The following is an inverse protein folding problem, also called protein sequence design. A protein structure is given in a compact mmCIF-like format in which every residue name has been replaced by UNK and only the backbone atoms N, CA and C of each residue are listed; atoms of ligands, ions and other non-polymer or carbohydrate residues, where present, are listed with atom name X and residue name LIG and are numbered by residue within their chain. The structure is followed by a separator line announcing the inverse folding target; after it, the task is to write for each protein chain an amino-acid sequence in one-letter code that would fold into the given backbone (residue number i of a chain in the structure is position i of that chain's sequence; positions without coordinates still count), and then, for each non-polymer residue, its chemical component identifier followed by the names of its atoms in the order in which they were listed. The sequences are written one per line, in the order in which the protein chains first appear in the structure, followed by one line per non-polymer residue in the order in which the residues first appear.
data_IF_943546521399
#
_entry.id   IF_943546521399
#
_cell.length_a   1.000
_cell.length_b   1.000
_cell.length_c   1.000
_cell.angle_alpha   90.00
_cell.angle_beta   90.00
_cell.angle_gamma   90.00
#
_symmetry.space_group_name_H-M   'P 1'
#
loop_
_entity.id
_entity.type
_entity.pdbx_description
1 polymer ?
#
# COMPACT_ATOMS: atom_id res chain seq x y z
N UNK A 1 17.61 29.78 41.26
CA UNK A 1 18.06 29.51 40.09
C UNK A 1 16.88 28.66 39.69
N UNK A 2 15.84 28.63 38.74
CA UNK A 2 14.80 27.63 38.66
C UNK A 2 15.37 26.64 37.79
N UNK A 3 15.58 25.41 38.57
CA UNK A 3 16.46 24.46 37.86
C UNK A 3 15.41 23.99 36.50
N UNK A 4 14.97 24.19 35.04
CA UNK A 4 14.13 24.01 34.17
C UNK A 4 13.77 22.39 34.39
N UNK A 5 13.40 21.34 34.68
CA UNK A 5 12.96 20.58 34.40
C UNK A 5 13.54 20.06 33.21
N UNK A 6 14.68 18.95 33.07
CA UNK A 6 15.45 18.43 31.46
C UNK A 6 13.89 17.71 30.63
N UNK A 7 12.82 17.41 31.34
CA UNK A 7 11.59 16.20 30.47
C UNK A 7 10.69 18.11 29.77
N UNK A 8 10.79 19.02 30.21
CA UNK A 8 9.94 20.31 29.47
C UNK A 8 10.99 20.46 27.89
N UNK A 9 12.39 19.88 27.98
CA UNK A 9 12.92 20.05 26.93
C UNK A 9 12.29 18.66 25.95
N UNK A 10 11.84 19.48 24.53
CA UNK A 10 11.12 18.81 23.85
C UNK A 10 12.11 17.92 23.03
N UNK A 11 13.03 18.16 23.09
CA UNK A 11 14.08 16.83 22.07
C UNK A 11 14.55 16.00 23.14
N UNK A 12 14.53 16.26 23.95
CA UNK A 12 14.63 15.42 24.97
C UNK A 12 13.94 14.23 25.04
N UNK A 13 12.56 14.71 25.01
CA UNK A 13 11.61 14.05 25.65
C UNK A 13 11.23 13.20 24.28
N UNK A 14 10.94 13.89 22.80
CA UNK A 14 11.03 12.60 21.67
C UNK A 14 12.44 11.78 21.85
N UNK A 15 13.47 12.27 21.88
CA UNK A 15 14.33 11.04 22.12
C UNK A 15 14.06 9.85 23.28
N UNK A 16 13.55 10.49 24.13
CA UNK A 16 13.25 8.97 24.82
C UNK A 16 11.90 8.30 24.46
N UNK A 17 11.37 9.06 23.79
CA UNK A 17 9.96 8.43 23.60
C UNK A 17 10.20 7.31 22.00
N UNK A 18 11.58 7.33 21.47
CA UNK A 18 12.12 6.56 20.55
C UNK A 18 12.37 5.27 21.43
N UNK A 19 12.67 5.39 22.54
CA UNK A 19 13.00 3.71 22.90
C UNK A 19 11.80 3.43 23.69
N UNK A 20 10.31 3.99 23.58
CA UNK A 20 9.20 3.25 24.10
C UNK A 20 8.56 2.74 22.60
N UNK A 21 7.58 1.75 23.34
CA UNK A 21 6.80 1.21 22.60
C UNK A 21 5.26 2.51 22.29
N UNK A 22 4.63 2.27 21.59
CA UNK A 22 3.49 3.28 21.03
C UNK A 22 2.65 3.31 22.07
N UNK A 23 2.19 2.53 22.08
CA UNK A 23 1.19 2.45 23.15
C UNK A 23 1.27 2.80 24.98
N UNK A 24 2.74 2.75 25.53
CA UNK A 24 3.48 3.67 26.54
C UNK A 24 3.43 5.54 25.75
N UNK A 25 3.45 5.59 24.88
CA UNK A 25 3.82 6.89 24.30
C UNK A 25 2.16 7.88 24.40
N UNK A 26 1.34 7.15 24.13
CA UNK A 26 -0.14 7.21 24.43
C UNK A 26 -0.35 7.60 26.07
N UNK A 27 0.29 6.82 26.72
CA UNK A 27 -0.33 7.12 28.32
C UNK A 27 0.55 8.22 28.93
N UNK A 28 2.00 8.44 28.01
CA UNK A 28 2.59 9.44 28.54
C UNK A 28 1.54 10.66 27.67
N UNK A 29 0.92 11.10 26.90
CA UNK A 29 0.39 11.83 26.23
C UNK A 29 -0.69 12.50 27.38
N UNK A 30 -1.16 11.75 28.45
CA UNK A 30 -2.32 11.82 29.43
C UNK A 30 -1.61 12.46 31.10
N UNK A 31 0.29 12.92 30.74
CA UNK A 31 0.31 12.99 32.23
C UNK A 31 0.61 14.82 32.49
N UNK A 32 0.81 15.26 31.42
CA UNK A 32 0.85 16.62 30.89
C UNK A 32 0.23 17.50 29.89
N UNK A 33 -0.16 18.67 29.66
CA UNK A 33 -0.36 19.54 28.88
C UNK A 33 1.12 19.45 27.90
N UNK A 34 2.05 19.76 28.55
CA UNK A 34 3.38 19.60 27.32
C UNK A 34 4.09 18.40 26.83
N UNK A 35 3.86 17.40 27.61
CA UNK A 35 4.09 16.05 27.29
C UNK A 35 3.45 15.42 25.99
N UNK A 36 1.90 16.29 26.18
CA UNK A 36 0.87 16.24 25.20
C UNK A 36 1.15 16.58 23.77
N UNK A 37 1.28 17.92 24.28
CA UNK A 37 1.97 18.80 22.76
C UNK A 37 2.92 18.12 22.13
N UNK A 38 3.73 17.77 22.77
CA UNK A 38 5.47 17.42 22.37
C UNK A 38 5.34 15.80 21.61
N UNK A 39 4.74 14.68 21.96
CA UNK A 39 4.67 13.10 21.63
C UNK A 39 3.00 13.31 21.02
N UNK A 40 2.19 13.95 20.92
CA UNK A 40 1.04 13.74 19.84
C UNK A 40 1.14 13.91 18.79
N UNK A 41 2.52 14.51 17.65
CA UNK A 41 2.67 14.07 16.89
C UNK A 41 3.65 12.76 15.99
N UNK A 42 4.37 12.21 17.60
CA UNK A 42 4.82 10.66 17.70
C UNK A 42 3.58 10.13 16.92
N UNK A 43 2.86 10.03 18.03
CA UNK A 43 1.73 9.02 18.17
C UNK A 43 0.74 8.92 16.99
N UNK A 44 0.19 10.08 16.53
CA UNK A 44 -0.54 10.95 15.23
C UNK A 44 0.07 10.29 13.50
N UNK A 45 1.43 10.33 13.32
CA UNK A 45 1.95 10.37 12.41
C UNK A 45 1.66 9.09 11.75
N UNK A 46 1.72 7.80 12.41
CA UNK A 46 1.20 6.66 11.49
C UNK A 46 0.22 5.95 12.40
N UNK A 47 -0.70 6.00 12.16
CA UNK A 47 -2.06 5.44 12.48
C UNK A 47 -2.72 4.18 11.85
N UNK A 48 -2.91 3.31 12.90
CA UNK A 48 -3.18 1.87 12.42
C UNK A 48 -4.38 1.80 13.32
N UNK A 49 -5.39 1.35 12.88
CA UNK A 49 -7.01 1.18 12.93
C UNK A 49 -7.06 0.03 12.69
N UNK A 50 -7.12 -0.90 13.93
CA UNK A 50 -7.04 -2.59 14.50
C UNK A 50 -8.15 -2.75 14.69
N UNK A 51 -9.27 -2.99 14.03
CA UNK A 51 -10.57 -3.41 14.97
C UNK A 51 -10.56 -5.30 15.11
N UNK A 52 -10.91 -5.81 16.10
CA UNK A 52 -11.14 -7.04 17.03
C UNK A 52 -12.69 -6.94 16.53
N UNK A 53 -12.89 -8.07 16.44
CA UNK A 53 -14.66 -8.11 15.91
C UNK A 53 -15.05 -8.14 16.77
N UNK A 54 -14.74 -8.20 18.31
CA UNK A 54 -15.28 -8.32 19.40
C UNK A 54 -15.29 -6.99 20.62
N UNK A 55 -14.89 -5.78 19.58
CA UNK A 55 -15.08 -4.72 20.01
C UNK A 55 -16.11 -4.03 19.95
N UNK A 56 -17.39 -3.87 20.59
CA UNK A 56 -17.99 -3.62 20.43
C UNK A 56 -17.96 -1.69 21.15
N UNK A 57 -17.13 -2.00 21.63
CA UNK A 57 -16.60 -0.44 22.70
C UNK A 57 -16.23 0.92 22.72
N UNK A 58 -16.85 1.54 23.19
CA UNK A 58 -16.54 3.29 22.92
C UNK A 58 -15.12 3.46 22.85
N UNK A 59 -14.04 2.86 23.06
CA UNK A 59 -12.69 3.16 23.02
C UNK A 59 -12.02 3.37 21.25
N UNK A 60 -13.30 3.09 20.53
CA UNK A 60 -12.73 3.86 19.46
C UNK A 60 -12.42 5.34 18.75
N UNK A 61 -11.37 5.33 18.04
CA UNK A 61 -10.82 6.86 17.60
C UNK A 61 -12.18 7.43 16.75
N UNK A 62 -12.73 8.51 17.62
CA UNK A 62 -13.97 9.18 17.24
C UNK A 62 -13.29 10.01 15.87
N UNK A 63 -14.23 10.55 15.20
CA UNK A 63 -14.03 11.30 14.12
C UNK A 63 -13.74 12.60 14.62
N UNK A 64 -13.79 13.23 15.66
CA UNK A 64 -13.09 14.36 16.08
C UNK A 64 -11.65 14.24 16.52
N UNK A 65 -11.21 13.05 16.76
CA UNK A 65 -9.94 12.88 17.25
C UNK A 65 -9.37 12.99 15.76
N UNK A 66 -9.41 12.34 14.64
CA UNK A 66 -8.94 12.13 13.30
C UNK A 66 -9.14 13.93 12.96
N UNK A 67 -10.12 14.63 12.77
CA UNK A 67 -10.39 16.25 12.61
C UNK A 67 -9.68 16.71 13.72
N UNK A 68 -9.02 16.64 14.67
CA UNK A 68 -8.23 17.41 15.95
C UNK A 68 -6.50 17.21 15.37
N UNK A 69 -6.24 15.61 14.90
CA UNK A 69 -4.79 15.81 14.27
C UNK A 69 -4.55 15.39 12.71
N UNK A 70 -5.35 15.50 12.13
CA UNK A 70 -5.46 15.62 10.61
C UNK A 70 -4.55 15.53 9.87
N UNK A 71 -3.58 17.17 10.06
CA UNK A 71 -2.42 17.49 9.97
C UNK A 71 -1.22 16.98 10.24
N UNK A 72 -1.17 16.03 11.20
CA UNK A 72 -0.08 15.15 11.92
C UNK A 72 -0.52 13.70 11.88
N UNK A 73 -0.81 13.59 10.38
CA UNK A 73 -0.91 12.24 10.20
C UNK A 73 -0.16 11.90 8.60
N UNK A 74 0.71 11.29 8.58
CA UNK A 74 1.38 11.00 7.58
C UNK A 74 0.72 9.62 7.01
N UNK A 75 0.75 8.43 7.58
CA UNK A 75 0.80 7.27 7.66
C UNK A 75 -0.65 6.58 8.01
N UNK A 76 -1.68 6.59 7.09
CA UNK A 76 -2.96 5.60 7.67
C UNK A 76 -3.29 4.45 7.25
N UNK A 77 -3.22 3.34 7.91
CA UNK A 77 -3.69 1.91 8.09
C UNK A 77 -5.22 1.78 8.68
N UNK A 78 -6.07 1.35 7.59
CA UNK A 78 -7.56 1.06 8.02
C UNK A 78 -7.52 -0.37 7.59
N UNK A 79 -7.36 -1.35 8.61
CA UNK A 79 -8.30 -2.23 8.55
C UNK A 79 -9.88 -2.95 8.09
N UNK A 80 -10.37 -1.57 8.52
CA UNK A 80 -11.89 -1.22 8.93
C UNK A 80 -12.28 0.19 8.52
N UNK A 81 -12.46 0.15 6.96
CA UNK A 81 -12.61 2.13 6.70
C UNK A 81 -13.93 2.24 7.71
N UNK A 82 -13.76 3.01 8.53
CA UNK A 82 -15.44 3.65 8.94
C UNK A 82 -16.11 4.33 7.88
N UNK A 83 -17.35 4.19 7.73
CA UNK A 83 -17.54 5.42 6.69
C UNK A 83 -17.87 6.76 7.05
N UNK A 84 -17.82 7.15 8.16
CA UNK A 84 -17.79 8.55 8.79
C UNK A 84 -15.70 9.31 8.58
N UNK A 85 -15.27 7.89 8.27
CA UNK A 85 -13.45 8.68 7.99
C UNK A 85 -13.68 8.69 6.38
N UNK A 86 -13.97 8.37 5.52
CA UNK A 86 -13.94 8.25 4.05
C UNK A 86 -13.98 9.45 3.36
N UNK A 87 -14.68 10.48 3.87
CA UNK A 87 -14.97 11.35 3.60
C UNK A 87 -14.05 12.90 4.22
N UNK A 88 -12.76 12.23 4.98
CA UNK A 88 -12.11 13.13 5.46
C UNK A 88 -10.55 13.55 4.92
N UNK A 89 -10.24 14.67 5.14
CA UNK A 89 -9.22 14.88 4.22
C UNK A 89 -7.80 15.26 5.64
N UNK A 90 -6.36 14.55 4.97
CA UNK A 90 -5.72 14.57 5.74
C UNK A 90 -4.32 15.30 4.82
N UNK A 91 -4.43 16.53 4.92
CA UNK A 91 -3.18 17.27 4.02
C UNK A 91 -1.83 16.35 3.90
N UNK A 92 -1.34 16.06 4.79
CA UNK A 92 0.20 15.42 4.99
C UNK A 92 0.24 13.72 5.09
N UNK A 93 -1.27 13.30 4.03
CA UNK A 93 -0.77 11.82 3.99
C UNK A 93 -0.27 11.65 2.87
N UNK A 94 0.73 10.80 2.94
CA UNK A 94 1.35 9.90 2.36
C UNK A 94 1.47 9.00 2.31
N UNK A 95 1.73 7.89 2.87
CA UNK A 95 1.29 6.43 2.77
C UNK A 95 -0.48 5.86 3.58
N UNK A 96 -0.76 5.15 2.56
CA UNK A 96 -2.57 4.66 2.62
C UNK A 96 -2.38 3.25 2.35
N UNK A 97 -2.68 2.35 3.56
CA UNK A 97 -2.71 0.86 3.58
C UNK A 97 -4.45 0.44 3.66
N UNK A 98 -5.11 -0.14 2.74
CA UNK A 98 -6.42 0.10 2.75
C UNK A 98 -6.78 -1.57 2.91
N UNK A 99 -6.71 -2.38 3.82
CA UNK A 99 -7.19 -3.92 4.18
C UNK A 99 -8.15 -3.69 4.24
N UNK A 100 -9.24 -4.31 3.72
CA UNK A 100 -10.28 -5.23 4.07
C UNK A 100 -10.69 -6.45 4.48
N UNK A 101 -10.91 -6.59 5.56
CA UNK A 101 -10.88 -8.20 6.23
C UNK A 101 -11.80 -8.91 5.24
N UNK A 102 -11.59 -10.01 4.79
CA UNK A 102 -11.87 -11.13 4.40
C UNK A 102 -12.87 -11.63 4.59
N UNK A 103 -13.70 -11.13 6.24
CA UNK A 103 -14.82 -12.01 6.72
C UNK A 103 -16.20 -10.88 6.52
N UNK A 104 -15.79 -9.66 6.11
CA UNK A 104 -16.89 -8.47 5.89
C UNK A 104 -17.04 -8.25 4.12
N UNK A 105 -17.38 -8.99 3.37
CA UNK A 105 -18.14 -8.25 1.76
C UNK A 105 -19.32 -7.89 1.72
N UNK A 106 -19.10 -6.89 2.51
CA UNK A 106 -20.15 -5.99 2.64
C UNK A 106 -19.84 -4.80 1.60
N UNK A 107 -20.70 -4.35 0.51
CA UNK A 107 -20.21 -3.72 -0.55
C UNK A 107 -20.17 -2.38 -0.02
N UNK A 108 -20.08 -1.47 0.98
CA UNK A 108 -19.94 -0.43 1.30
C UNK A 108 -18.59 -0.24 1.30
N UNK A 109 -17.54 -1.08 1.32
CA UNK A 109 -16.20 -0.48 1.54
C UNK A 109 -15.31 0.17 0.82
N UNK A 110 -15.85 -0.06 -0.76
CA UNK A 110 -15.06 0.12 -1.84
C UNK A 110 -15.14 1.87 -2.13
N UNK A 111 -16.86 2.35 -2.25
CA UNK A 111 -16.88 4.09 -2.02
C UNK A 111 -16.22 4.40 -1.55
N UNK A 112 -15.91 3.78 -0.23
CA UNK A 112 -14.90 4.78 0.62
C UNK A 112 -13.15 4.75 0.62
N UNK A 113 -12.81 3.63 -0.05
CA UNK A 113 -11.51 3.58 -0.76
C UNK A 113 -11.42 4.96 -2.32
N UNK A 114 -12.05 4.78 -2.93
CA UNK A 114 -12.33 5.60 -4.17
C UNK A 114 -12.18 7.39 -3.36
N UNK A 115 -13.34 7.66 -2.13
CA UNK A 115 -13.51 8.86 -1.69
C UNK A 115 -12.34 9.36 -1.08
N UNK A 116 -11.46 8.44 -0.40
CA UNK A 116 -10.21 8.51 0.99
C UNK A 116 -9.27 8.75 -0.21
N UNK A 117 -8.98 8.32 -1.21
CA UNK A 117 -7.74 8.31 -2.30
C UNK A 117 -8.13 9.79 -2.86
N UNK A 118 -9.23 9.91 -3.84
CA UNK A 118 -9.85 11.63 -4.09
C UNK A 118 -9.43 12.70 -4.04
N UNK A 119 -9.37 12.35 -1.74
CA UNK A 119 -9.55 13.31 -0.66
C UNK A 119 -7.96 13.74 -0.47
N UNK A 120 -6.99 12.74 -0.95
CA UNK A 120 -5.57 13.12 -0.48
C UNK A 120 -4.59 13.14 -1.42
N UNK A 121 -4.37 14.25 -2.67
CA UNK A 121 -3.85 14.13 -3.17
C UNK A 121 -2.19 13.84 -3.36
N UNK A 122 -1.86 14.06 -2.10
CA UNK A 122 -0.34 14.35 -1.31
C UNK A 122 0.03 12.75 -1.32
N UNK A 123 -0.78 11.44 -1.89
CA UNK A 123 -0.52 10.02 -1.56
C UNK A 123 0.83 9.80 -2.51
N UNK A 124 1.42 9.52 -2.06
CA UNK A 124 3.01 8.65 -2.43
C UNK A 124 2.92 7.51 -2.33
N UNK A 125 2.37 6.64 -1.42
CA UNK A 125 2.27 4.80 -1.40
C UNK A 125 0.96 4.74 -1.08
N UNK A 126 0.26 3.51 -1.75
CA UNK A 126 -0.78 3.14 -1.23
C UNK A 126 -0.85 1.17 -1.45
N UNK A 127 -1.09 0.73 -0.76
CA UNK A 127 -1.31 -0.76 -0.35
C UNK A 127 -3.31 -0.90 -0.15
N UNK A 128 -3.75 -1.79 -1.04
CA UNK A 128 -5.28 -2.58 -1.44
C UNK A 128 -5.30 -3.70 -1.20
N UNK A 129 -5.96 -4.00 -0.53
CA UNK A 129 -6.70 -5.45 -0.75
C UNK A 129 -8.11 -5.43 -1.51
N UNK A 130 -8.25 -6.39 -2.25
CA UNK A 130 -9.29 -6.43 -2.72
C UNK A 130 -10.28 -5.13 -3.22
N UNK A 131 -9.46 -4.39 -3.78
CA UNK A 131 -11.09 -3.78 -4.55
C UNK A 131 -12.37 -4.33 -5.19
N UNK A 132 -12.60 -4.46 -5.00
CA UNK A 132 -14.44 -4.94 -5.55
C UNK A 132 -14.77 -4.84 -6.84
N UNK A 133 -14.71 -5.58 -7.24
CA UNK A 133 -14.22 -5.60 -9.16
C UNK A 133 -15.84 -4.76 -9.29
N UNK A 134 -16.76 -4.41 -9.06
CA UNK A 134 -18.24 -4.13 -9.69
C UNK A 134 -17.27 -2.64 -9.71
N UNK A 135 -16.38 -1.74 -9.26
CA UNK A 135 -15.92 -0.29 -9.47
C UNK A 135 -14.72 -0.22 -9.40
N UNK A 136 -13.93 -0.99 -9.49
CA UNK A 136 -12.33 -0.87 -9.68
C UNK A 136 -11.91 -0.20 -10.82
N UNK A 137 -12.80 -0.04 -11.88
CA UNK A 137 -12.45 1.39 -12.86
C UNK A 137 -12.57 2.38 -12.32
N UNK A 138 -13.50 2.91 -11.32
CA UNK A 138 -13.43 4.33 -10.87
C UNK A 138 -12.13 4.56 -9.89
N UNK A 139 -11.83 3.10 -9.29
CA UNK A 139 -10.56 3.19 -8.21
C UNK A 139 -9.00 3.54 -9.06
N UNK A 140 -8.91 2.99 -10.40
CA UNK A 140 -7.63 3.09 -11.04
C UNK A 140 -7.89 4.45 -11.70
N UNK A 141 -8.96 5.00 -11.80
CA UNK A 141 -9.02 5.98 -12.62
C UNK A 141 -8.65 7.29 -11.95
N UNK A 142 -9.04 7.37 -10.38
CA UNK A 142 -8.73 8.38 -9.01
C UNK A 142 -7.31 7.98 -8.57
N UNK A 143 -6.57 6.61 -8.67
CA UNK A 143 -5.80 6.64 -8.55
C UNK A 143 -4.64 7.04 -9.98
N UNK A 144 -4.56 7.15 -11.19
CA UNK A 144 -4.43 7.47 -12.20
C UNK A 144 -3.79 8.87 -12.53
N UNK A 145 -4.99 9.46 -11.44
CA UNK A 145 -4.62 11.26 -11.20
C UNK A 145 -3.63 11.35 -10.20
N UNK A 146 -3.46 10.94 -9.39
CA UNK A 146 -2.21 11.25 -8.51
C UNK A 146 -1.11 11.45 -8.87
N UNK A 147 -0.56 12.80 -9.13
CA UNK A 147 0.55 13.09 -9.14
C UNK A 147 1.93 12.71 -8.51
N UNK A 148 1.77 12.75 -7.11
CA UNK A 148 3.11 11.94 -6.49
C UNK A 148 3.26 10.58 -6.24
N UNK A 149 2.13 9.73 -6.72
CA UNK A 149 1.97 8.00 -6.48
C UNK A 149 3.28 7.60 -6.62
N UNK A 150 4.64 6.80 -6.21
CA UNK A 150 5.47 6.17 -6.46
C UNK A 150 5.06 4.64 -6.46
N UNK A 151 4.50 4.69 -5.57
CA UNK A 151 4.55 2.67 -5.21
C UNK A 151 3.12 2.56 -5.06
N UNK A 152 2.76 1.21 -5.38
CA UNK A 152 1.58 0.77 -5.44
C UNK A 152 1.58 -0.87 -4.65
N UNK A 153 0.50 -1.34 -3.85
CA UNK A 153 1.01 -2.58 -3.73
C UNK A 153 -0.41 -3.23 -3.70
N UNK A 154 -1.10 -4.27 -4.36
CA UNK A 154 -2.15 -4.76 -4.36
C UNK A 154 -2.04 -5.90 -3.87
N UNK A 155 -3.30 -6.66 -2.95
CA UNK A 155 -2.86 -8.12 -2.36
C UNK A 155 -4.86 -8.57 -2.74
N UNK A 156 -4.33 -9.79 -3.57
CA UNK A 156 -5.78 -10.45 -3.83
C UNK A 156 -6.80 -9.79 -4.70
N UNK A 157 -6.16 -9.23 -5.82
CA UNK A 157 -7.13 -8.46 -6.97
C UNK A 157 -7.05 -9.27 -8.31
N UNK A 158 -8.65 -9.07 -8.33
CA UNK A 158 -8.79 -9.71 -9.70
C UNK A 158 -9.42 -8.37 -10.64
N UNK A 159 -8.49 -8.28 -11.97
CA UNK A 159 -8.77 -7.07 -12.53
C UNK A 159 -9.93 -7.91 -13.81
N UNK A 160 -10.96 -6.74 -14.30
CA UNK A 160 -11.99 -7.30 -14.91
C UNK A 160 -10.91 -6.53 -16.70
N UNK A 161 -11.43 -6.96 -18.04
CA UNK A 161 -10.96 -6.14 -19.13
C UNK A 161 -11.27 -4.88 -19.13
N UNK A 162 -12.53 -4.55 -18.74
CA UNK A 162 -12.61 -2.71 -18.98
C UNK A 162 -11.54 -1.88 -17.68
N UNK A 163 -10.96 -2.75 -17.17
CA UNK A 163 -9.87 -2.02 -15.74
C UNK A 163 -8.72 -2.39 -16.24
N UNK A 164 -8.24 -2.82 -17.51
CA UNK A 164 -7.04 -3.23 -18.31
C UNK A 164 -6.13 -2.10 -18.66
N UNK A 165 -6.65 -0.91 -19.11
CA UNK A 165 -6.23 0.30 -20.08
C UNK A 165 -6.07 1.31 -18.58
N UNK A 166 -6.79 1.14 -17.57
CA UNK A 166 -6.31 2.27 -16.81
C UNK A 166 -5.36 1.48 -16.03
N UNK A 167 -5.46 0.45 -15.62
CA UNK A 167 -4.56 -0.18 -14.52
C UNK A 167 -2.87 -0.02 -15.04
N UNK A 168 -2.73 -0.68 -16.19
CA UNK A 168 -1.85 -0.02 -16.81
C UNK A 168 -1.04 0.95 -17.54
N UNK A 169 -1.72 2.20 -17.53
CA UNK A 169 -1.60 3.27 -17.44
C UNK A 169 -1.27 4.06 -15.89
N UNK A 170 -1.90 3.57 -14.92
CA UNK A 170 -1.17 3.53 -13.59
C UNK A 170 0.14 2.94 -13.58
N UNK A 171 0.19 1.95 -13.53
CA UNK A 171 1.60 1.02 -13.34
C UNK A 171 2.89 2.32 -14.56
N UNK A 172 2.65 2.77 -15.24
CA UNK A 172 3.30 3.21 -16.06
C UNK A 172 3.84 4.77 -15.59
N UNK A 173 3.18 5.36 -14.60
CA UNK A 173 3.75 6.66 -13.65
C UNK A 173 4.33 5.71 -12.55
N UNK A 174 4.15 4.69 -11.65
CA UNK A 174 5.16 4.14 -11.08
C UNK A 174 6.81 4.03 -10.79
N UNK A 175 7.18 4.06 -9.50
CA UNK A 175 8.73 3.28 -9.22
C UNK A 175 9.10 1.90 -8.98
N UNK A 176 7.80 1.85 -7.82
CA UNK A 176 7.38 0.26 -7.51
C UNK A 176 5.99 -0.21 -7.34
N UNK A 177 6.43 -1.30 -7.57
CA UNK A 177 4.89 -2.05 -7.80
C UNK A 177 5.32 -3.84 -6.93
N UNK A 178 3.93 -3.75 -6.34
CA UNK A 178 4.37 -4.77 -5.41
C UNK A 178 2.89 -5.55 -5.76
N UNK A 179 2.58 -6.38 -6.32
CA UNK A 179 1.51 -7.25 -7.38
C UNK A 179 1.34 -8.79 -6.48
N UNK A 180 0.75 -8.81 -5.43
CA UNK A 180 0.32 -10.30 -4.44
C UNK A 180 -1.15 -10.90 -4.82
N UNK A 181 -1.12 -12.39 -5.48
CA UNK A 181 -2.51 -13.18 -5.71
C UNK A 181 -3.25 -12.12 -6.84
N UNK A 182 -2.74 -11.42 -7.77
CA UNK A 182 -3.33 -10.53 -8.82
C UNK A 182 -3.31 -11.36 -9.69
N UNK A 183 -5.10 -11.90 -10.29
CA UNK A 183 -5.34 -12.59 -10.81
C UNK A 183 -5.49 -11.23 -12.45
N UNK A 184 -5.14 -12.01 -13.29
CA UNK A 184 -5.45 -10.80 -15.07
C UNK A 184 -6.54 -11.57 -15.91
N UNK A 185 -7.42 -11.14 -16.40
CA UNK A 185 -8.34 -11.85 -17.03
C UNK A 185 -7.60 -12.23 -18.31
N UNK A 186 -8.18 -13.74 -18.59
CA UNK A 186 -7.85 -14.41 -19.59
C UNK A 186 -7.63 -14.01 -21.13
N UNK A 187 -8.46 -13.11 -21.49
CA UNK A 187 -8.54 -12.60 -22.67
C UNK A 187 -8.20 -11.15 -22.70
N UNK A 188 -7.32 -11.08 -21.52
CA UNK A 188 -6.69 -9.62 -21.48
C UNK A 188 -5.56 -9.28 -22.48
N UNK A 189 -5.85 -8.00 -23.34
CA UNK A 189 -4.67 -7.49 -24.26
C UNK A 189 -3.42 -7.07 -23.57
N UNK A 190 -2.29 -7.15 -24.28
CA UNK A 190 -0.71 -7.03 -24.21
C UNK A 190 -1.05 -5.15 -23.48
N UNK A 191 -0.10 -4.78 -22.62
CA UNK A 191 0.23 -3.78 -22.44
C UNK A 191 0.54 -3.23 -23.54
N UNK A 192 -0.19 -1.54 -23.96
CA UNK A 192 0.72 -1.06 -25.14
C UNK A 192 1.89 -0.11 -24.44
N UNK A 193 2.08 0.19 -23.30
CA UNK A 193 2.69 0.96 -22.85
C UNK A 193 4.27 0.61 -22.18
N UNK A 194 5.30 1.23 -22.68
CA UNK A 194 6.51 0.65 -21.83
C UNK A 194 6.74 2.02 -20.61
N UNK A 195 6.98 0.51 -19.79
CA UNK A 195 7.28 1.14 -18.22
C UNK A 195 8.56 1.77 -18.04
N UNK A 196 9.01 2.99 -18.53
CA UNK A 196 10.21 3.29 -18.34
C UNK A 196 10.36 4.37 -16.46
N UNK A 197 9.11 4.43 -16.30
CA UNK A 197 9.70 4.57 -14.37
C UNK A 197 9.90 3.56 -13.54
N UNK A 198 9.35 2.08 -13.95
CA UNK A 198 9.38 1.29 -12.89
C UNK A 198 11.07 0.53 -12.52
N UNK A 199 11.08 0.64 -11.48
CA UNK A 199 12.37 -0.30 -10.60
C UNK A 199 12.48 -1.15 -10.19
N UNK A 200 11.32 -1.36 -9.27
CA UNK A 200 11.00 -2.87 -8.42
C UNK A 200 10.19 -3.18 -8.72
N UNK A 201 9.69 -4.70 -9.26
CA UNK A 201 8.39 -5.32 -9.34
C UNK A 201 8.49 -6.30 -8.32
N UNK A 202 7.63 -6.72 -7.60
CA UNK A 202 7.75 -7.78 -6.79
C UNK A 202 5.90 -8.49 -7.23
N UNK A 203 6.31 -9.69 -7.55
CA UNK A 203 5.10 -10.20 -8.22
C UNK A 203 5.05 -11.87 -7.68
N UNK A 204 3.93 -12.14 -6.83
CA UNK A 204 3.62 -13.29 -6.36
C UNK A 204 2.33 -13.86 -6.59
N UNK A 205 2.09 -14.05 -8.14
CA UNK A 205 0.60 -14.12 -8.08
C UNK A 205 0.44 -15.49 -8.36
N UNK A 206 -1.01 -16.07 -8.39
CA UNK A 206 -1.39 -17.34 -8.29
C UNK A 206 -2.40 -17.52 -9.80
N UNK A 207 -1.78 -16.81 -10.71
CA UNK A 207 -2.63 -16.77 -12.20
C UNK A 207 -1.77 -17.58 -12.89
N UNK A 208 -2.24 -18.34 -13.91
CA UNK A 208 -2.18 -19.24 -14.78
C UNK A 208 -1.54 -17.82 -16.13
N UNK A 209 -2.23 -16.55 -16.64
CA UNK A 209 -1.79 -15.98 -17.63
C UNK A 209 -0.36 -15.33 -17.45
N UNK A 210 0.48 -16.41 -17.62
CA UNK A 210 1.85 -16.03 -17.74
C UNK A 210 2.62 -14.93 -18.91
N UNK A 211 1.83 -15.65 -20.21
CA UNK A 211 2.54 -14.66 -21.10
C UNK A 211 2.19 -13.16 -20.85
N UNK A 212 1.04 -12.65 -20.62
CA UNK A 212 1.09 -11.37 -20.26
C UNK A 212 2.14 -10.65 -18.71
N UNK A 213 1.84 -11.74 -17.87
CA UNK A 213 2.97 -11.40 -16.50
C UNK A 213 4.35 -10.98 -17.48
N UNK A 214 5.16 -11.97 -18.29
CA UNK A 214 6.18 -12.13 -18.87
C UNK A 214 6.32 -10.76 -19.91
N UNK A 215 5.12 -10.58 -20.58
CA UNK A 215 5.36 -9.14 -21.16
C UNK A 215 4.86 -8.14 -20.61
N UNK A 216 4.70 -7.76 -19.38
CA UNK A 216 4.52 -6.64 -18.93
C UNK A 216 6.06 -6.50 -18.08
N UNK A 217 7.03 -7.84 -17.52
CA UNK A 217 8.18 -7.45 -17.45
C UNK A 217 9.18 -7.35 -18.25
N UNK A 218 8.94 -7.90 -19.56
CA UNK A 218 9.61 -7.39 -20.68
C UNK A 218 9.47 -5.32 -21.22
N UNK A 219 8.52 -5.21 -21.01
CA UNK A 219 7.92 -3.43 -20.67
C UNK A 219 8.83 -3.03 -20.15
N UNK A 220 9.40 -3.27 -19.03
CA UNK A 220 10.10 -3.04 -18.34
C UNK A 220 11.51 -2.10 -18.31
N UNK A 221 12.51 -1.54 -19.25
CA UNK A 221 13.65 -1.45 -19.51
C UNK A 221 14.32 -1.34 -18.47
N UNK A 222 14.23 -0.35 -17.31
CA UNK A 222 14.81 0.62 -16.19
C UNK A 222 14.63 -0.59 -14.68
N UNK A 223 14.33 -1.32 -15.17
CA UNK A 223 14.48 -2.59 -13.83
C UNK A 223 15.40 -2.79 -12.92
N UNK A 224 15.45 -2.78 -12.16
CA UNK A 224 16.55 -3.06 -10.98
C UNK A 224 16.48 -4.17 -10.17
N UNK A 225 15.28 -4.61 -9.80
CA UNK A 225 14.92 -5.69 -8.88
C UNK A 225 13.76 -6.39 -9.19
N UNK A 226 13.90 -7.50 -9.80
CA UNK A 226 13.02 -8.76 -9.96
C UNK A 226 12.77 -9.42 -8.81
N UNK A 227 11.33 -9.53 -8.19
CA UNK A 227 11.02 -10.42 -7.09
C UNK A 227 9.44 -11.39 -7.72
N UNK A 228 10.48 -12.69 -8.14
CA UNK A 228 8.77 -13.93 -8.71
C UNK A 228 8.90 -14.54 -8.01
N UNK A 229 7.69 -15.45 -7.71
CA UNK A 229 7.28 -16.71 -7.00
C UNK A 229 6.73 -17.00 -8.88
N UNK A 230 7.53 -18.15 -9.06
CA UNK A 230 7.22 -19.05 -10.40
C UNK A 230 6.15 -20.53 -9.75
N UNK A 231 5.50 -20.95 -10.47
CA UNK A 231 4.37 -22.30 -10.11
C UNK A 231 5.37 -22.97 -11.13
N UNK A 232 5.82 -22.70 -12.24
CA UNK A 232 6.24 -23.91 -13.42
C UNK A 232 7.59 -23.57 -13.64
N UNK A 233 8.34 -24.42 -13.88
CA UNK A 233 10.10 -24.43 -14.07
C UNK A 233 10.24 -24.11 -15.84
N UNK A 234 8.94 -24.33 -17.03
CA UNK A 234 9.73 -24.49 -17.91
C UNK A 234 9.50 -22.85 -18.61
N UNK A 235 9.07 -21.94 -17.89
CA UNK A 235 9.02 -20.55 -18.22
C UNK A 235 10.31 -19.81 -17.49
N UNK A 236 10.84 -20.14 -16.87
CA UNK A 236 12.68 -19.78 -16.30
C UNK A 236 13.25 -19.97 -17.55
N UNK A 237 13.34 -20.80 -18.65
CA UNK A 237 14.27 -20.83 -19.51
C UNK A 237 14.34 -19.87 -20.20
N UNK A 238 12.51 -19.05 -21.17
CA UNK A 238 12.30 -18.20 -21.91
C UNK A 238 13.17 -17.09 -21.28
N UNK A 239 12.77 -16.93 -19.28
CA UNK A 239 13.26 -15.82 -18.85
C UNK A 239 15.04 -15.32 -19.00
N UNK A 240 15.31 -16.59 -18.20
CA UNK A 240 16.89 -17.03 -18.82
C UNK A 240 17.50 -16.39 -19.90
N UNK A 241 16.80 -16.95 -20.98
CA UNK A 241 17.26 -16.22 -22.19
C UNK A 241 17.01 -14.94 -22.43
N UNK A 242 15.67 -13.88 -22.15
CA UNK A 242 16.42 -12.49 -21.60
C UNK A 242 17.12 -11.86 -20.96
N UNK A 243 17.15 -12.42 -20.02
CA UNK A 243 18.83 -11.75 -18.78
C UNK A 243 19.30 -11.90 -19.67
N UNK A 244 20.21 -12.91 -20.41
CA UNK A 244 21.13 -13.52 -21.07
C UNK A 244 21.39 -12.57 -22.26
N UNK A 245 20.09 -12.16 -23.03
CA UNK A 245 20.42 -10.74 -24.05
C UNK A 245 20.06 -9.75 -23.61
N UNK A 246 20.41 -9.84 -22.48
CA UNK A 246 20.27 -7.80 -21.80
C UNK A 246 19.26 -7.18 -21.52
N UNK A 247 17.96 -7.91 -22.22
CA UNK A 247 16.64 -7.35 -21.87
C UNK A 247 16.51 -6.24 -21.10
N UNK A 248 17.59 -6.39 -19.51
CA UNK A 248 17.15 -5.42 -18.28
C UNK A 248 18.57 -5.09 -18.12
N UNK A 249 19.40 -4.23 -18.41
CA UNK A 249 20.81 -3.77 -18.48
C UNK A 249 20.91 -3.11 -16.98
N UNK A 250 19.98 -2.73 -16.11
CA UNK A 250 20.08 -2.17 -14.96
C UNK A 250 20.06 -3.12 -14.16
N UNK A 251 19.64 -4.57 -14.25
CA UNK A 251 19.33 -5.20 -13.36
C UNK A 251 19.81 -5.81 -12.32
N UNK A 252 19.81 -5.44 -10.98
CA UNK A 252 21.07 -5.61 -10.28
C UNK A 252 20.53 -7.49 -8.51
N UNK A 253 19.33 -7.28 -8.70
CA UNK A 253 18.66 -8.20 -8.01
C UNK A 253 17.32 -9.03 -8.64
N UNK A 254 17.59 -10.30 -8.59
CA UNK A 254 16.45 -11.41 -8.97
C UNK A 254 16.08 -12.44 -7.66
N UNK A 255 15.22 -12.49 -7.16
CA UNK A 255 14.30 -12.72 -6.61
C UNK A 255 13.39 -13.97 -7.27
N UNK A 256 13.60 -15.38 -7.19
CA UNK A 256 13.02 -16.23 -8.08
C UNK A 256 12.50 -17.44 -7.04
N UNK A 257 11.39 -17.49 -6.55
CA UNK A 257 10.83 -18.38 -5.43
C UNK A 257 10.18 -19.66 -6.36
N UNK A 258 10.13 -20.62 -6.10
CA UNK A 258 9.08 -21.99 -7.18
C UNK A 258 8.75 -22.33 -5.96
N UNK A 259 7.24 -22.03 -6.30
CA UNK A 259 5.88 -22.69 -5.54
C UNK A 259 6.15 -24.22 -5.84
N UNK A 260 6.94 -25.21 -4.84
CA UNK A 260 7.05 -26.50 -4.70
C UNK A 260 5.66 -27.26 -4.14
N UNK A 261 4.38 -26.75 -4.63
CA UNK A 261 3.31 -27.36 -4.05
C UNK A 261 3.87 -29.35 -3.46
N UNK A 262 3.97 -29.14 -2.02
CA UNK A 262 4.26 -29.96 -1.30
C UNK A 262 3.29 -31.07 -1.50
N UNK A 263 2.01 -30.50 -1.99
CA UNK A 263 0.59 -31.95 -2.44
C UNK A 263 0.85 -33.43 -2.98
N UNK A 264 2.36 -33.30 -3.42
CA UNK A 264 2.86 -34.61 -3.87
C UNK A 264 3.22 -35.95 -2.78
N UNK A 265 3.27 -36.03 -1.49
CA UNK A 265 3.23 -37.16 -0.89
C UNK A 265 2.21 -37.64 0.07
#
# INVERSE_FOLDING_TARGET
MDGTNPLYIPELLTNIAKYLKKHHVVKCLQVCKHWHHTLAPLVWRSVRIRREPKDTTDNALTRECFLKYSDLIFELSDGYILPGHCTMTFPNLHTLDLYTSFSTRDSLGESYAVELVSLNPSLVDISVCQPDSTRGVQFWEVVSNLQYLKSIRTFNVALHEDEMETFWKVLSKLEDVHLEMLEFPMDCHQPSFTFYRLRKIVLTTADSNYDVQLQFIRSCPNLDLLWRVWEKTEVLDEFASNVEHGLWPKLEAIYLDIDIDEQCF
#
